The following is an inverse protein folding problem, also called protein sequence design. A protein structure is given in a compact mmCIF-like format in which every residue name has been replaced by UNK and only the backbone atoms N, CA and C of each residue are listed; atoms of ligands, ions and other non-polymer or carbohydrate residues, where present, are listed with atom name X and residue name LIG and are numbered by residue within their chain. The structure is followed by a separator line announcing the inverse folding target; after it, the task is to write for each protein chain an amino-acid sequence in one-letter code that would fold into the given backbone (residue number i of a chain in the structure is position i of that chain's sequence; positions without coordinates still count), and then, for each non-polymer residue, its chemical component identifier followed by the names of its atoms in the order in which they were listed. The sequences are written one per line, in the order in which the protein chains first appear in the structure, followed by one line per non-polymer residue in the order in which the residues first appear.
data_IF_159126318144
#
_entry.id   IF_159126318144
#
_cell.length_a   1.000
_cell.length_b   1.000
_cell.length_c   1.000
_cell.angle_alpha   90.00
_cell.angle_beta   90.00
_cell.angle_gamma   90.00
#
_symmetry.space_group_name_H-M   'P 1'
#
loop_
_entity.id
_entity.type
_entity.pdbx_description
1 polymer ?
#
# COMPACT_ATOMS: atom_id res chain seq x y z
N UNK A 1 50.33 -53.64 -59.79
CA UNK A 1 49.32 -53.18 -60.03
C UNK A 1 49.52 -51.42 -59.33
N UNK A 2 49.43 -50.30 -59.32
CA UNK A 2 50.29 -48.97 -59.05
C UNK A 2 49.72 -47.91 -57.95
N UNK A 3 50.50 -46.94 -57.40
CA UNK A 3 50.47 -45.72 -56.65
C UNK A 3 49.55 -44.61 -57.41
N UNK A 4 48.74 -44.06 -56.62
CA UNK A 4 48.95 -42.60 -55.97
C UNK A 4 47.49 -41.79 -55.85
N UNK A 5 48.16 -40.78 -55.12
CA UNK A 5 47.01 -39.59 -54.75
C UNK A 5 46.58 -39.27 -53.50
N UNK A 6 47.29 -38.15 -53.17
CA UNK A 6 46.55 -37.19 -52.25
C UNK A 6 46.40 -35.96 -52.45
N UNK A 7 44.90 -35.48 -51.67
CA UNK A 7 44.33 -34.51 -51.51
C UNK A 7 44.17 -33.93 -50.47
N UNK A 8 44.70 -32.43 -50.21
CA UNK A 8 44.11 -31.72 -49.33
C UNK A 8 42.53 -31.15 -49.27
N UNK A 9 41.65 -30.74 -48.31
CA UNK A 9 40.92 -29.41 -48.58
C UNK A 9 41.12 -28.46 -47.71
N UNK A 10 41.55 -27.12 -47.95
CA UNK A 10 41.07 -25.86 -48.02
C UNK A 10 40.39 -25.17 -46.65
N UNK A 11 41.51 -24.74 -46.37
CA UNK A 11 40.94 -23.49 -45.49
C UNK A 11 39.98 -22.81 -46.38
N UNK A 12 38.66 -22.78 -46.05
CA UNK A 12 37.53 -21.81 -45.85
C UNK A 12 37.15 -21.16 -44.85
N UNK A 13 37.13 -19.42 -44.51
CA UNK A 13 36.48 -19.04 -43.75
C UNK A 13 35.29 -18.93 -43.88
N UNK A 14 34.40 -19.40 -42.57
CA UNK A 14 32.88 -18.81 -42.34
C UNK A 14 33.09 -18.12 -40.68
N UNK A 15 33.10 -16.61 -40.90
CA UNK A 15 32.78 -15.94 -39.60
C UNK A 15 31.25 -16.60 -39.37
N UNK A 16 31.55 -17.19 -38.08
CA UNK A 16 30.02 -17.58 -37.42
C UNK A 16 29.92 -16.52 -36.41
N UNK A 17 29.01 -15.76 -37.44
CA UNK A 17 28.18 -14.33 -36.28
C UNK A 17 26.77 -15.22 -35.25
N UNK A 18 27.25 -15.87 -34.13
CA UNK A 18 26.12 -16.22 -33.49
C UNK A 18 25.60 -15.60 -31.91
N UNK A 19 24.94 -14.48 -32.36
CA UNK A 19 24.48 -13.76 -31.38
C UNK A 19 24.32 -13.88 -29.90
N UNK A 20 25.33 -13.03 -29.31
CA UNK A 20 25.11 -13.22 -27.20
C UNK A 20 23.41 -12.65 -27.58
N UNK A 21 22.35 -13.51 -27.14
CA UNK A 21 20.82 -13.77 -27.17
C UNK A 21 21.02 -13.96 -25.49
N UNK A 22 20.57 -12.30 -24.98
CA UNK A 22 19.47 -11.67 -23.80
C UNK A 22 19.14 -12.86 -22.77
N UNK A 23 20.08 -12.96 -21.52
CA UNK A 23 19.85 -13.57 -20.63
C UNK A 23 19.78 -12.21 -19.39
N UNK A 24 19.28 -11.75 -19.47
CA UNK A 24 18.75 -10.82 -18.44
C UNK A 24 17.81 -9.78 -18.73
N UNK A 25 16.49 -9.99 -18.13
CA UNK A 25 15.14 -9.00 -18.08
C UNK A 25 13.81 -9.73 -17.40
N UNK A 26 14.27 -9.86 -16.01
CA UNK A 26 13.14 -10.06 -15.22
C UNK A 26 13.12 -9.14 -14.12
N UNK A 27 13.91 -8.35 -13.92
CA UNK A 27 14.47 -7.63 -12.60
C UNK A 27 13.33 -6.19 -12.02
N UNK A 28 12.69 -5.50 -12.94
CA UNK A 28 12.83 -4.16 -13.42
C UNK A 28 11.22 -3.65 -13.15
N UNK A 29 10.07 -4.37 -12.91
CA UNK A 29 8.86 -4.20 -12.62
C UNK A 29 8.25 -3.92 -11.41
N UNK A 30 8.94 -3.69 -10.40
CA UNK A 30 8.43 -3.88 -8.96
C UNK A 30 8.96 -2.45 -7.96
N UNK A 31 9.61 -1.48 -8.39
CA UNK A 31 10.15 -0.46 -7.73
C UNK A 31 9.53 0.82 -7.44
N UNK A 32 8.05 0.89 -7.96
CA UNK A 32 7.38 2.23 -7.94
C UNK A 32 6.56 2.22 -7.06
N UNK A 33 6.37 1.67 -6.26
CA UNK A 33 4.90 1.57 -4.81
C UNK A 33 5.63 1.87 -3.63
N UNK A 34 6.80 1.71 -3.30
CA UNK A 34 7.75 1.52 -1.53
C UNK A 34 8.25 3.14 -2.38
N UNK A 35 7.67 4.78 -1.58
CA UNK A 35 8.36 5.47 -1.80
C UNK A 35 9.99 5.33 -1.42
N UNK A 36 10.99 5.51 -1.95
CA UNK A 36 12.50 5.63 -1.40
C UNK A 36 12.69 6.28 -0.24
N UNK A 37 12.99 5.44 1.10
CA UNK A 37 14.44 5.92 1.72
C UNK A 37 14.84 4.78 2.82
N UNK A 38 16.00 4.46 1.60
CA UNK A 38 17.25 3.47 3.08
C UNK A 38 18.11 4.56 3.12
N UNK A 39 18.29 5.29 4.46
CA UNK A 39 19.56 5.95 5.08
C UNK A 39 19.20 6.67 6.27
N UNK A 40 19.36 6.42 7.19
CA UNK A 40 20.22 6.58 8.21
C UNK A 40 20.21 6.38 9.80
N UNK A 41 21.11 5.78 10.04
CA UNK A 41 21.32 4.96 11.46
C UNK A 41 21.69 5.65 12.55
N UNK A 42 21.49 5.64 14.07
CA UNK A 42 22.44 6.47 14.81
C UNK A 42 22.45 7.58 15.27
N UNK A 43 21.66 8.20 16.43
CA UNK A 43 22.61 9.41 17.31
C UNK A 43 21.31 9.67 17.96
N UNK A 44 20.97 10.04 19.33
CA UNK A 44 21.91 9.84 20.64
C UNK A 44 20.58 10.20 22.02
N UNK A 45 21.07 9.12 23.30
CA UNK A 45 20.41 9.58 24.14
C UNK A 45 20.49 10.57 24.84
N UNK A 46 19.33 11.65 25.55
CA UNK A 46 19.75 12.50 26.83
C UNK A 46 18.14 12.63 27.21
N UNK A 47 17.71 12.65 28.83
CA UNK A 47 17.05 12.00 29.36
C UNK A 47 16.32 13.65 29.95
N UNK A 48 15.17 13.50 30.71
CA UNK A 48 14.61 14.18 31.94
C UNK A 48 13.97 15.56 31.43
N UNK A 49 12.86 16.50 31.47
CA UNK A 49 12.24 16.40 33.14
C UNK A 49 10.10 16.38 33.18
N UNK A 50 9.88 16.08 34.01
CA UNK A 50 8.28 16.02 34.54
C UNK A 50 7.75 17.52 34.60
N UNK A 51 6.13 17.65 34.60
CA UNK A 51 5.56 18.15 35.72
C UNK A 51 4.15 18.11 34.85
N UNK A 52 3.12 17.41 35.64
CA UNK A 52 1.85 17.43 35.81
C UNK A 52 0.87 18.90 35.87
N UNK A 53 -0.14 18.59 35.07
CA UNK A 53 -1.16 19.03 36.04
C UNK A 53 -2.39 18.11 35.02
N UNK A 54 -3.74 17.70 36.58
CA UNK A 54 -4.42 16.67 36.40
C UNK A 54 -6.12 17.62 36.59
N UNK A 55 -6.71 16.57 36.17
CA UNK A 55 -8.47 17.61 36.43
C UNK A 55 -9.27 17.66 34.78
N UNK A 56 -10.15 16.95 34.34
CA UNK A 56 -11.33 16.95 34.66
C UNK A 56 -11.95 15.90 33.73
N UNK A 57 -13.40 15.11 34.65
CA UNK A 57 -14.22 13.98 33.59
C UNK A 57 -15.27 14.21 32.53
N UNK A 58 -15.32 13.85 31.88
CA UNK A 58 -16.17 14.22 31.11
C UNK A 58 -16.85 13.28 30.02
N UNK A 59 -17.34 11.97 30.29
CA UNK A 59 -17.87 10.62 29.58
C UNK A 59 -19.23 11.52 28.53
N UNK A 60 -18.73 11.30 27.32
CA UNK A 60 -19.75 11.55 25.87
C UNK A 60 -19.07 10.70 25.08
N UNK A 61 -20.36 9.28 25.22
CA UNK A 61 -19.77 8.54 23.77
C UNK A 61 -20.02 9.43 22.60
N UNK A 62 -19.45 9.80 22.07
CA UNK A 62 -19.74 10.27 20.90
C UNK A 62 -18.48 9.45 20.01
N UNK A 63 -19.42 8.84 18.95
CA UNK A 63 -18.85 8.08 17.48
C UNK A 63 -18.88 9.29 16.77
N UNK A 64 -18.10 10.36 16.48
CA UNK A 64 -17.81 11.26 16.21
C UNK A 64 -16.31 11.74 15.71
N UNK A 65 -16.00 12.34 14.74
CA UNK A 65 -15.00 13.32 14.47
C UNK A 65 -15.28 14.03 14.92
N UNK A 66 -14.45 14.51 16.21
CA UNK A 66 -13.90 15.60 16.67
C UNK A 66 -13.64 16.39 16.01
N UNK A 67 -14.28 17.76 16.21
CA UNK A 67 -13.80 19.21 15.34
C UNK A 67 -12.51 19.31 15.38
N UNK A 68 -12.10 20.33 14.45
CA UNK A 68 -10.57 20.42 14.49
C UNK A 68 -10.10 21.26 16.17
N UNK A 69 -9.89 20.35 17.01
CA UNK A 69 -8.85 20.68 18.19
C UNK A 69 -7.73 21.00 18.00
N UNK A 70 -6.89 22.10 18.65
CA UNK A 70 -5.49 23.02 18.31
C UNK A 70 -4.50 21.63 17.71
N UNK A 71 -4.57 21.87 16.36
CA UNK A 71 -3.87 20.99 15.77
C UNK A 71 -1.96 21.04 15.83
N UNK A 72 -1.87 20.75 17.13
CA UNK A 72 -0.28 20.68 17.23
C UNK A 72 0.57 19.69 16.57
N UNK A 73 -0.07 19.35 15.16
CA UNK A 73 0.73 18.88 14.67
C UNK A 73 1.11 17.27 15.20
N UNK A 74 2.24 16.40 14.30
CA UNK A 74 2.58 15.21 14.41
C UNK A 74 3.91 15.64 15.88
N UNK A 75 3.37 14.60 16.57
CA UNK A 75 4.17 14.89 18.01
C UNK A 75 5.82 14.11 17.69
N UNK A 76 5.40 12.71 17.64
CA UNK A 76 6.71 11.47 17.69
C UNK A 76 7.37 11.55 16.18
N UNK A 77 9.07 11.63 15.85
CA UNK A 77 9.53 11.75 15.49
C UNK A 77 9.18 10.95 14.07
N UNK A 78 8.95 9.60 13.66
CA UNK A 78 8.26 9.14 12.86
C UNK A 78 6.79 10.03 12.47
N UNK A 79 5.99 10.46 13.02
CA UNK A 79 5.10 10.92 12.60
C UNK A 79 5.80 12.46 11.51
N UNK A 80 6.59 13.18 12.46
CA UNK A 80 7.38 14.21 11.30
C UNK A 80 7.93 13.65 10.41
N UNK A 81 8.53 12.65 10.35
CA UNK A 81 9.07 11.95 9.18
C UNK A 81 7.63 11.59 7.98
N UNK A 82 7.05 11.32 8.15
CA UNK A 82 5.96 10.69 7.55
C UNK A 82 5.04 12.28 6.66
N UNK A 83 4.74 12.96 7.48
CA UNK A 83 4.30 14.38 7.19
C UNK A 83 5.55 14.97 6.17
N UNK A 84 6.65 14.87 6.23
CA UNK A 84 7.89 15.72 5.78
C UNK A 84 7.99 14.74 4.02
N UNK A 85 7.28 13.48 4.10
CA UNK A 85 7.38 12.63 3.19
C UNK A 85 6.32 12.53 2.42
N UNK A 86 5.11 13.22 2.67
CA UNK A 86 3.89 13.16 2.49
C UNK A 86 3.99 14.49 1.68
N UNK A 87 4.84 15.76 1.87
CA UNK A 87 5.35 17.13 2.02
C UNK A 87 5.77 16.75 0.45
N UNK A 88 7.32 16.25 0.21
CA UNK A 88 8.12 15.58 -0.79
C UNK A 88 7.25 14.86 -1.82
N UNK A 89 5.71 14.20 -1.64
CA UNK A 89 5.25 13.57 -2.54
C UNK A 89 4.23 14.34 -3.11
N UNK A 90 3.97 15.13 -2.77
CA UNK A 90 2.88 16.61 -3.56
C UNK A 90 3.81 17.28 -4.42
N UNK A 91 5.25 17.83 -3.86
CA UNK A 91 5.78 18.41 -4.83
C UNK A 91 6.65 17.92 -5.55
N UNK A 92 7.09 16.97 -5.80
CA UNK A 92 7.44 15.94 -6.79
C UNK A 92 6.50 15.87 -8.16
N UNK A 93 5.10 16.00 -7.71
CA UNK A 93 3.93 15.62 -8.85
C UNK A 93 3.94 17.00 -8.99
N UNK A 94 3.99 17.74 -8.09
CA UNK A 94 3.50 19.61 -8.68
C UNK A 94 4.91 19.40 -9.79
N UNK A 95 5.89 19.49 -9.72
CA UNK A 95 6.98 19.54 -10.25
C UNK A 95 7.24 18.56 -11.31
N UNK A 96 6.97 17.37 -11.76
CA UNK A 96 7.13 16.64 -12.62
C UNK A 96 6.17 16.00 -13.04
N UNK A 97 4.56 16.36 -13.04
CA UNK A 97 3.76 15.50 -13.25
C UNK A 97 3.66 14.43 -13.01
N UNK A 98 2.65 12.78 -13.48
CA UNK A 98 2.64 11.48 -13.64
C UNK A 98 4.07 11.04 -14.09
N UNK A 99 4.43 9.82 -13.16
CA UNK A 99 5.76 9.08 -13.58
C UNK A 99 5.08 8.03 -14.64
N UNK A 100 5.17 8.02 -15.59
CA UNK A 100 4.82 6.43 -16.81
C UNK A 100 5.09 5.21 -16.38
N UNK A 101 6.73 5.41 -15.96
CA UNK A 101 7.57 4.59 -15.34
C UNK A 101 6.45 3.72 -14.25
N UNK A 102 5.91 4.41 -13.62
CA UNK A 102 5.06 3.93 -12.13
C UNK A 102 3.59 3.43 -12.50
N UNK A 103 3.48 4.17 -13.87
CA UNK A 103 1.59 3.82 -13.97
C UNK A 103 1.94 2.49 -15.40
N UNK A 104 2.90 2.71 -16.04
CA UNK A 104 2.49 1.97 -17.16
C UNK A 104 2.40 0.00 -16.82
N UNK A 105 2.94 -0.65 -15.66
CA UNK A 105 2.83 -1.85 -15.56
C UNK A 105 1.63 -2.22 -14.36
N UNK A 106 0.59 -0.91 -14.37
CA UNK A 106 -0.64 -1.50 -13.37
C UNK A 106 -2.10 -1.84 -14.84
N UNK A 107 -1.77 -0.90 -15.69
CA UNK A 107 -2.41 -1.78 -16.98
C UNK A 107 -2.72 -2.77 -17.41
N UNK A 108 -1.82 -3.80 -17.07
CA UNK A 108 -2.27 -5.29 -16.90
C UNK A 108 -2.95 -6.09 -15.80
N UNK A 109 -3.41 -5.36 -14.67
CA UNK A 109 -4.28 -5.15 -13.52
C UNK A 109 -5.71 -5.19 -13.59
N UNK A 110 -5.93 -3.92 -14.76
CA UNK A 110 -7.04 -3.40 -15.22
C UNK A 110 -7.73 -4.07 -16.59
N UNK A 111 -9.26 -3.61 -16.48
CA UNK A 111 -9.54 -3.95 -17.69
C UNK A 111 -9.87 -2.33 -17.91
N UNK A 112 -10.60 -2.07 -19.69
CA UNK A 112 -10.93 -0.86 -19.78
C UNK A 112 -9.62 -0.12 -20.12
N UNK A 113 -8.62 -0.36 -20.35
CA UNK A 113 -7.34 0.00 -20.45
C UNK A 113 -7.37 0.77 -22.21
N UNK A 114 -7.81 0.03 -23.04
CA UNK A 114 -7.43 -0.29 -24.43
C UNK A 114 -8.93 0.95 -25.10
N UNK A 115 -9.96 0.55 -24.65
CA UNK A 115 -11.19 1.28 -25.18
C UNK A 115 -11.67 2.21 -25.18
N UNK A 116 -11.98 3.26 -26.01
CA UNK A 116 -12.31 4.88 -25.61
C UNK A 116 -13.11 4.68 -25.01
N UNK A 117 -13.52 5.65 -23.85
CA UNK A 117 -14.75 5.84 -23.34
C UNK A 117 -14.81 4.40 -21.87
N UNK A 118 -14.24 3.80 -22.16
CA UNK A 118 -14.09 2.78 -20.94
C UNK A 118 -13.34 2.83 -19.39
N UNK A 119 -14.22 3.22 -18.29
CA UNK A 119 -13.90 3.32 -16.96
C UNK A 119 -12.78 2.18 -16.74
N UNK A 120 -11.54 2.25 -16.24
CA UNK A 120 -10.38 1.09 -15.92
C UNK A 120 -11.24 0.53 -14.41
N UNK A 121 -11.39 -0.94 -14.60
CA UNK A 121 -11.64 -1.55 -13.38
C UNK A 121 -11.10 -2.58 -12.94
N UNK A 122 -10.52 -2.96 -11.95
CA UNK A 122 -9.94 -4.26 -11.18
C UNK A 122 -10.09 -5.37 -12.07
N UNK A 123 -9.06 -6.31 -12.05
CA UNK A 123 -9.03 -7.38 -12.88
C UNK A 123 -9.43 -8.59 -11.48
N UNK A 124 -9.97 -9.51 -11.68
CA UNK A 124 -9.71 -10.57 -10.50
C UNK A 124 -8.64 -11.31 -10.82
N UNK A 125 -8.30 -11.88 -9.57
CA UNK A 125 -7.06 -12.90 -9.24
C UNK A 125 -7.03 -13.93 -10.04
N UNK A 126 -8.25 -14.34 -10.44
CA UNK A 126 -9.01 -15.64 -11.71
C UNK A 126 -8.38 -15.47 -12.75
N UNK A 127 -8.72 -14.19 -13.20
CA UNK A 127 -8.34 -13.68 -14.87
C UNK A 127 -7.00 -13.35 -15.55
N UNK A 128 -6.05 -13.06 -14.05
CA UNK A 128 -4.72 -13.23 -14.78
C UNK A 128 -4.46 -14.90 -15.46
N UNK A 129 -3.32 -14.69 -16.18
CA UNK A 129 -2.42 -15.77 -16.78
C UNK A 129 -1.13 -15.86 -16.62
N UNK A 130 -0.68 -17.04 -16.05
CA UNK A 130 -1.80 -17.51 -15.32
C UNK A 130 -2.45 -17.13 -14.24
N UNK A 131 -3.68 -17.99 -13.56
CA UNK A 131 -4.53 -17.46 -12.53
C UNK A 131 -3.98 -17.63 -11.40
N UNK A 132 -4.10 -16.14 -10.28
CA UNK A 132 -3.93 -16.43 -9.22
C UNK A 132 -5.39 -16.97 -8.19
N UNK A 133 -5.07 -18.03 -7.38
CA UNK A 133 -6.32 -19.01 -6.69
C UNK A 133 -6.49 -18.27 -5.37
N UNK A 134 -7.74 -17.97 -5.30
CA UNK A 134 -8.24 -17.56 -3.67
C UNK A 134 -7.55 -17.97 -2.71
N UNK A 135 -7.42 -16.46 -2.11
CA UNK A 135 -6.72 -16.65 -0.66
C UNK A 135 -5.38 -16.45 -1.47
N UNK A 136 -4.80 -16.15 -2.18
CA UNK A 136 -2.83 -15.88 -3.07
C UNK A 136 -2.65 -14.57 -2.11
N UNK A 137 -3.74 -14.04 -2.13
CA UNK A 137 -3.60 -12.14 -1.74
C UNK A 137 -3.88 -11.93 -0.18
N UNK A 138 -3.47 -11.94 0.89
CA UNK A 138 -4.08 -11.17 2.22
C UNK A 138 -3.34 -10.81 2.80
N UNK A 139 -4.05 -9.67 3.37
CA UNK A 139 -3.78 -8.60 4.04
C UNK A 139 -4.31 -7.77 4.89
N UNK A 140 -4.40 -7.51 6.39
CA UNK A 140 -4.72 -6.78 6.96
C UNK A 140 -5.14 -4.86 7.32
N UNK A 141 -5.94 -4.44 6.99
CA UNK A 141 -6.25 -3.00 7.19
C UNK A 141 -7.38 -2.45 8.00
N UNK A 142 -6.96 -1.33 7.98
CA UNK A 142 -7.90 -0.24 8.83
C UNK A 142 -9.02 0.04 8.10
N UNK A 143 -10.27 -0.61 7.93
CA UNK A 143 -11.25 0.05 7.00
C UNK A 143 -11.59 1.95 7.82
N UNK A 144 -11.95 2.78 6.74
CA UNK A 144 -12.21 3.95 7.04
C UNK A 144 -14.15 3.61 7.26
N UNK A 145 -14.57 2.76 7.31
CA UNK A 145 -16.67 2.72 6.91
C UNK A 145 -17.34 2.99 8.05
N UNK A 146 -16.51 2.65 9.48
CA UNK A 146 -16.76 3.16 10.54
C UNK A 146 -16.94 4.66 10.98
N UNK A 147 -16.41 5.45 9.82
CA UNK A 147 -16.49 6.87 10.12
C UNK A 147 -17.69 7.59 8.86
N UNK A 148 -18.30 8.04 8.54
CA UNK A 148 -19.39 8.71 7.61
C UNK A 148 -19.29 9.73 6.97
N UNK A 149 -18.17 10.69 8.48
CA UNK A 149 -17.49 11.63 8.07
C UNK A 149 -16.24 11.59 7.36
N UNK A 150 -15.35 10.66 7.32
CA UNK A 150 -13.96 10.31 6.38
C UNK A 150 -14.58 9.90 5.26
N UNK A 151 -15.48 9.33 5.09
CA UNK A 151 -16.03 8.61 3.99
C UNK A 151 -16.64 9.63 3.19
N UNK A 152 -17.44 10.74 3.50
CA UNK A 152 -18.20 11.73 3.19
C UNK A 152 -16.68 12.36 2.37
N UNK A 153 -15.86 13.24 3.39
CA UNK A 153 -14.30 13.40 2.81
C UNK A 153 -13.61 12.72 2.01
N UNK A 154 -13.51 11.69 1.81
CA UNK A 154 -12.86 10.73 0.89
C UNK A 154 -13.56 10.89 -0.37
N UNK A 155 -14.92 10.45 -0.15
CA UNK A 155 -16.02 11.12 -1.91
C UNK A 155 -15.91 12.47 -2.14
N UNK A 156 -15.77 13.70 -1.27
CA UNK A 156 -15.43 14.81 -1.88
C UNK A 156 -14.59 15.18 -2.27
N UNK A 157 -13.21 14.57 -1.71
CA UNK A 157 -12.10 15.05 -2.33
C UNK A 157 -11.48 14.34 -3.86
N UNK A 158 -12.08 13.00 -3.73
CA UNK A 158 -12.18 11.87 -5.08
C UNK A 158 -12.97 12.80 -6.23
N UNK A 159 -14.32 13.39 -5.84
CA UNK A 159 -14.62 13.92 -6.49
C UNK A 159 -14.40 15.14 -7.52
N UNK A 160 -13.73 16.53 -6.50
CA UNK A 160 -13.04 17.29 -6.84
C UNK A 160 -12.10 17.48 -7.78
N UNK A 161 -11.07 16.02 -7.66
CA UNK A 161 -9.90 15.93 -8.59
C UNK A 161 -10.33 15.41 -9.48
N UNK A 162 -11.44 14.53 -9.14
CA UNK A 162 -11.73 13.87 -11.09
C UNK A 162 -12.24 15.05 -11.32
N UNK A 163 -13.03 15.53 -11.54
CA UNK A 163 -13.57 17.05 -12.40
C UNK A 163 -12.46 17.97 -12.58
N UNK A 164 -11.11 17.89 -12.16
CA UNK A 164 -9.91 18.61 -13.13
C UNK A 164 -9.09 17.70 -13.65
N UNK A 165 -9.49 16.48 -13.95
CA UNK A 165 -8.68 15.61 -14.91
C UNK A 165 -9.21 16.00 -16.24
N UNK A 166 -8.21 16.21 -17.12
CA UNK A 166 -8.28 16.40 -18.89
C UNK A 166 -9.48 15.30 -19.17
N UNK A 167 -10.17 15.83 -20.41
CA UNK A 167 -10.78 15.00 -20.97
C UNK A 167 -10.13 13.11 -21.30
N UNK A 168 -10.86 12.27 -21.48
CA UNK A 168 -10.29 10.86 -21.62
C UNK A 168 -9.01 10.23 -21.16
N UNK A 169 -8.58 11.20 -19.46
CA UNK A 169 -7.87 10.59 -18.50
C UNK A 169 -8.47 9.12 -18.05
N UNK A 170 -7.84 8.13 -17.76
CA UNK A 170 -8.22 6.86 -17.73
C UNK A 170 -8.02 7.07 -15.76
N UNK A 171 -8.74 6.90 -15.21
CA UNK A 171 -9.06 6.33 -14.06
C UNK A 171 -10.11 5.51 -13.47
N UNK A 172 -9.29 4.95 -12.39
CA UNK A 172 -10.05 4.35 -11.37
C UNK A 172 -10.28 4.60 -10.29
N UNK A 173 -11.14 4.46 -9.73
CA UNK A 173 -12.25 5.30 -8.24
C UNK A 173 -12.36 4.15 -7.63
N UNK A 174 -11.76 4.06 -6.37
CA UNK A 174 -12.20 3.24 -5.41
C UNK A 174 -14.04 3.33 -4.45
N UNK A 175 -14.43 2.50 -4.61
CA UNK A 175 -15.85 2.53 -4.58
C UNK A 175 -16.14 2.63 -2.47
N UNK A 176 -16.72 3.36 -1.99
CA UNK A 176 -16.66 3.94 -0.87
C UNK A 176 -16.68 3.02 0.49
N UNK A 177 -16.87 1.75 -0.08
CA UNK A 177 -16.82 0.77 0.57
C UNK A 177 -15.23 0.07 1.00
N UNK A 178 -14.81 0.92 -0.09
CA UNK A 178 -12.74 -0.14 -0.23
C UNK A 178 -11.96 1.06 -0.05
N UNK A 179 -12.42 2.08 0.92
CA UNK A 179 -11.56 2.91 1.66
C UNK A 179 -11.05 2.57 2.71
N UNK A 180 -9.67 2.21 2.76
CA UNK A 180 -9.05 1.60 3.62
C UNK A 180 -7.80 1.86 3.71
N UNK A 181 -6.92 1.81 4.78
CA UNK A 181 -5.26 1.74 5.06
C UNK A 181 -4.69 0.75 5.45
N UNK A 182 -3.79 0.26 4.54
CA UNK A 182 -3.41 -1.14 4.85
C UNK A 182 -2.46 -1.20 6.18
N UNK A 183 -2.09 -1.98 6.35
CA UNK A 183 -1.62 -1.95 7.76
C UNK A 183 -0.63 -3.23 7.41
N UNK A 184 -1.03 -4.40 7.16
CA UNK A 184 0.48 -5.60 6.75
C UNK A 184 -0.22 -6.72 5.98
N UNK A 185 0.92 -7.12 4.87
CA UNK A 185 0.21 -7.68 3.90
C UNK A 185 1.07 -9.10 4.24
N UNK A 186 0.35 -10.39 4.99
CA UNK A 186 1.14 -11.82 4.81
C UNK A 186 1.55 -12.17 3.88
N UNK A 187 0.64 -12.09 2.42
CA UNK A 187 0.49 -12.20 1.03
C UNK A 187 0.52 -11.32 0.06
N UNK A 188 0.63 -11.41 -1.04
CA UNK A 188 0.46 -9.97 -2.45
C UNK A 188 1.07 -10.97 -3.53
N UNK A 189 -0.01 -10.23 -4.66
CA UNK A 189 -0.44 -10.77 -5.29
C UNK A 189 1.46 -11.20 -6.12
N UNK A 190 1.99 -10.59 -6.46
CA UNK A 190 3.16 -10.60 -7.01
C UNK A 190 4.34 -11.52 -6.06
N UNK A 191 3.68 -12.08 -4.73
CA UNK A 191 4.84 -12.42 -3.80
C UNK A 191 3.92 -13.52 -3.19
N UNK A 192 3.30 -14.56 -3.58
CA UNK A 192 2.31 -15.02 -2.94
C UNK A 192 3.21 -16.05 -1.60
N UNK A 193 2.52 -16.17 -0.69
CA UNK A 193 3.00 -16.97 0.93
C UNK A 193 1.94 -17.80 1.41
N UNK A 194 2.12 -18.91 1.09
CA UNK A 194 1.18 -20.16 1.49
C UNK A 194 0.97 -20.03 2.94
N UNK A 195 1.98 -20.02 3.63
CA UNK A 195 2.52 -20.14 5.12
C UNK A 195 3.42 -19.11 5.67
N UNK A 196 2.93 -17.77 5.65
CA UNK A 196 3.79 -16.77 6.13
C UNK A 196 4.25 -16.59 7.74
N UNK A 197 4.00 -17.67 8.52
CA UNK A 197 4.43 -18.17 10.12
C UNK A 197 6.14 -18.74 9.77
N UNK A 198 6.22 -19.06 8.43
CA UNK A 198 7.94 -20.27 8.45
C UNK A 198 8.45 -19.17 7.27
N UNK A 199 9.83 -18.76 8.03
CA UNK A 199 10.58 -17.76 7.12
C UNK A 199 10.89 -17.96 5.82
N UNK A 200 10.08 -19.08 5.02
CA UNK A 200 10.28 -19.38 3.90
C UNK A 200 9.16 -18.95 2.90
N UNK A 201 8.28 -19.15 3.93
CA UNK A 201 6.78 -18.57 3.77
C UNK A 201 5.83 -19.52 3.68
N UNK A 202 6.63 -20.80 3.47
CA UNK A 202 5.85 -21.84 2.95
C UNK A 202 6.18 -22.42 1.44
N UNK A 203 6.47 -21.97 0.45
CA UNK A 203 6.67 -21.74 -0.47
C UNK A 203 8.16 -21.93 -1.16
N UNK A 204 8.51 -22.86 -2.22
CA UNK A 204 9.42 -22.37 -3.15
C UNK A 204 9.75 -21.14 -3.72
N UNK A 205 10.76 -20.24 -3.40
CA UNK A 205 10.69 -18.80 -4.26
C UNK A 205 11.19 -18.92 -5.64
N UNK A 206 11.77 -19.86 -5.89
CA UNK A 206 11.94 -19.92 -7.59
C UNK A 206 10.80 -20.66 -8.23
N UNK A 207 9.61 -20.52 -7.65
CA UNK A 207 8.49 -20.77 -8.39
C UNK A 207 7.83 -19.51 -8.69
N UNK A 208 7.29 -19.42 -10.27
CA UNK A 208 6.70 -18.10 -10.39
C UNK A 208 5.44 -17.68 -9.45
N UNK A 209 4.76 -16.84 -8.89
CA UNK A 209 3.92 -16.27 -8.17
C UNK A 209 2.48 -17.16 -8.13
N UNK A 210 1.99 -17.74 -9.39
CA UNK A 210 0.65 -18.13 -10.03
C UNK A 210 0.80 -20.05 -9.96
N UNK A 211 2.34 -20.35 -9.62
CA UNK A 211 2.70 -21.86 -9.75
C UNK A 211 2.99 -22.42 -8.30
N UNK A 212 2.71 -20.94 -7.37
CA UNK A 212 3.02 -21.27 -5.63
C UNK A 212 1.58 -21.75 -5.22
N UNK A 213 2.02 -22.81 -4.42
CA UNK A 213 0.47 -23.69 -3.63
C UNK A 213 -0.63 -22.59 -3.01
N UNK A 214 -1.48 -22.56 -2.57
CA UNK A 214 -2.52 -22.25 -1.71
C UNK A 214 -2.14 -22.38 -0.19
N UNK A 215 -2.16 -21.37 0.79
CA UNK A 215 -2.49 -22.29 1.98
C UNK A 215 -3.53 -23.50 2.34
N UNK A 216 -3.23 -24.24 3.48
CA UNK A 216 -3.95 -25.02 3.66
C UNK A 216 -5.06 -24.60 4.33
N UNK A 217 -6.17 -25.15 4.94
CA UNK A 217 -7.06 -25.22 5.87
C UNK A 217 -6.27 -24.57 7.24
N UNK A 218 -5.43 -25.25 7.47
CA UNK A 218 -5.10 -25.24 9.04
C UNK A 218 -3.94 -24.27 9.22
N UNK A 219 -3.40 -24.06 8.15
CA UNK A 219 -2.26 -22.94 8.16
C UNK A 219 -3.13 -21.16 7.65
N UNK A 220 -3.95 -21.37 7.11
CA UNK A 220 -5.10 -20.49 7.11
C UNK A 220 -5.98 -19.93 8.77
N UNK A 221 -6.24 -20.86 9.28
CA UNK A 221 -6.52 -21.05 10.30
C UNK A 221 -6.03 -20.41 11.84
N UNK A 222 -4.64 -21.40 11.36
CA UNK A 222 -3.51 -20.13 12.09
C UNK A 222 -2.83 -19.05 11.96
N UNK A 223 -2.71 -18.82 10.58
CA UNK A 223 -2.43 -17.25 10.20
C UNK A 223 -3.55 -16.36 10.77
N UNK A 224 -5.01 -16.67 10.53
CA UNK A 224 -5.81 -16.12 11.26
C UNK A 224 -5.98 -15.47 12.87
N UNK A 225 -5.53 -16.58 13.21
CA UNK A 225 -6.00 -17.23 14.78
C UNK A 225 -4.82 -15.92 15.20
N UNK A 226 -3.42 -16.09 15.04
CA UNK A 226 -2.29 -15.21 15.49
C UNK A 226 -2.51 -13.90 14.68
N UNK A 227 -3.28 -13.24 14.10
CA UNK A 227 -3.77 -11.80 13.60
C UNK A 227 -4.85 -11.84 14.61
N UNK A 228 -5.87 -12.38 14.72
CA UNK A 228 -6.68 -11.99 15.62
C UNK A 228 -6.24 -11.55 16.74
N UNK A 229 -5.26 -12.04 17.81
CA UNK A 229 -4.46 -12.33 18.75
C UNK A 229 -3.93 -11.12 19.16
N UNK A 230 -3.21 -10.46 17.91
CA UNK A 230 -2.38 -9.79 17.89
C UNK A 230 -3.59 -8.51 17.81
N UNK A 231 -4.43 -8.23 17.19
CA UNK A 231 -5.26 -7.05 16.87
C UNK A 231 -5.93 -6.64 17.99
N UNK A 232 -6.45 -7.72 18.66
CA UNK A 232 -6.74 -7.70 20.51
C UNK A 232 -6.17 -7.46 21.40
N UNK A 233 -4.50 -7.73 21.06
CA UNK A 233 -3.91 -7.46 21.89
C UNK A 233 -3.42 -5.72 21.79
N UNK A 234 -3.61 -5.02 20.42
CA UNK A 234 -3.64 -3.99 19.76
C UNK A 234 -4.66 -2.74 20.45
N UNK A 235 -4.00 -1.58 20.95
CA UNK A 235 -4.95 -0.69 21.68
C UNK A 235 -5.63 -0.12 20.60
N UNK A 236 -6.79 0.58 20.59
CA UNK A 236 -7.13 1.50 19.76
C UNK A 236 -6.43 2.87 18.78
N UNK A 237 -5.63 3.08 17.96
CA UNK A 237 -4.91 4.22 17.37
C UNK A 237 -6.17 5.17 17.13
N UNK A 238 -5.46 6.23 17.37
CA UNK A 238 -5.87 7.50 16.59
C UNK A 238 -5.25 8.26 15.75
N UNK A 239 -5.76 8.24 14.46
CA UNK A 239 -5.38 8.55 13.23
C UNK A 239 -5.59 9.63 13.17
N UNK A 240 -4.69 10.62 12.76
CA UNK A 240 -5.06 12.45 12.12
C UNK A 240 -4.39 12.54 10.85
N UNK A 241 -5.84 13.00 10.05
CA UNK A 241 -5.58 12.99 8.95
C UNK A 241 -4.48 14.04 8.92
N UNK A 242 -3.37 13.85 7.49
CA UNK A 242 -2.39 15.50 7.85
C UNK A 242 -2.11 15.99 6.28
N UNK A 243 -2.48 14.96 5.17
CA UNK A 243 -2.14 16.11 4.08
C UNK A 243 -3.50 15.15 2.80
N UNK A 244 -3.87 15.57 1.74
CA UNK A 244 -4.26 15.19 0.63
C UNK A 244 -3.54 15.08 -0.49
N UNK A 245 -3.19 14.17 -0.73
CA UNK A 245 -1.63 13.93 -2.36
C UNK A 245 -2.12 13.50 -3.20
N UNK A 246 -2.31 14.31 -4.30
CA UNK A 246 -1.50 13.26 -5.86
C UNK A 246 -0.32 13.09 -5.86
N UNK A 247 0.32 11.49 -6.08
CA UNK A 247 1.45 11.40 -6.39
C UNK A 247 1.97 11.30 -7.69
N UNK A 248 3.09 11.59 -7.58
CA UNK A 248 3.56 11.20 -9.09
C UNK A 248 3.08 9.51 -9.61
N UNK A 249 2.98 8.77 -8.89
CA UNK A 249 2.59 7.48 -9.31
C UNK A 249 0.92 7.22 -9.80
N UNK A 250 0.49 8.25 -10.06
CA UNK A 250 -0.89 8.88 -10.30
C UNK A 250 -2.15 8.05 -8.97
N UNK A 251 -1.42 7.87 -7.89
CA UNK A 251 -2.19 7.86 -6.84
C UNK A 251 -2.76 8.84 -5.92
N UNK A 252 -4.24 9.14 -5.79
CA UNK A 252 -4.45 10.13 -5.05
C UNK A 252 -5.06 9.64 -3.29
N UNK A 253 -4.17 10.18 -2.65
CA UNK A 253 -4.25 9.73 -1.09
C UNK A 253 -4.55 10.71 -0.43
N UNK A 254 -5.46 9.99 0.91
CA UNK A 254 -5.15 10.48 2.06
C UNK A 254 -4.67 10.34 2.80
N UNK A 255 -3.55 10.74 3.87
CA UNK A 255 -2.42 10.76 4.55
C UNK A 255 -2.81 10.79 6.05
N UNK A 256 -2.45 9.64 6.34
CA UNK A 256 -2.13 9.99 7.89
C UNK A 256 -1.44 9.94 8.99
N UNK A 257 -0.98 10.60 10.05
CA UNK A 257 -0.29 10.09 11.31
C UNK A 257 -1.03 10.06 12.24
N UNK A 258 -0.44 9.21 13.39
CA UNK A 258 -1.25 8.67 14.67
C UNK A 258 -0.74 10.09 15.91
N UNK A 259 -1.70 9.86 16.69
CA UNK A 259 -1.85 10.81 17.33
C UNK A 259 -0.96 10.36 18.94
N UNK A 260 -0.97 11.11 19.59
CA UNK A 260 -0.37 10.57 20.72
C UNK A 260 1.41 10.24 20.63
N UNK A 261 1.84 10.25 21.86
CA UNK A 261 3.30 9.21 22.37
C UNK A 261 3.67 8.14 21.72
N UNK A 262 2.31 7.16 21.43
CA UNK A 262 2.81 5.95 20.95
C UNK A 262 1.94 5.46 19.37
N UNK A 263 2.96 4.68 19.59
CA UNK A 263 3.16 4.56 17.51
C UNK A 263 2.81 2.87 17.37
N UNK A 264 1.31 3.16 17.31
CA UNK A 264 0.15 1.75 17.75
C UNK A 264 -0.19 1.18 16.51
N UNK A 265 0.12 1.80 15.78
CA UNK A 265 0.31 1.04 13.80
C UNK A 265 1.55 0.84 13.83
N UNK A 266 2.70 1.25 13.89
CA UNK A 266 3.71 1.07 13.74
C UNK A 266 4.49 -0.48 14.73
N UNK A 267 4.07 -0.18 16.01
CA UNK A 267 4.06 -1.47 17.01
C UNK A 267 3.64 -2.66 16.25
N UNK A 268 2.27 -2.83 15.58
CA UNK A 268 1.29 -3.88 15.52
C UNK A 268 1.78 -4.20 14.16
N UNK A 269 2.29 -3.30 12.95
CA UNK A 269 3.38 -3.64 12.04
C UNK A 269 4.46 -4.40 12.83
N UNK A 270 5.48 -3.53 13.62
CA UNK A 270 6.56 -4.96 13.85
C UNK A 270 6.33 -6.04 14.21
N UNK A 271 4.86 -6.39 15.24
CA UNK A 271 4.95 -7.30 15.81
C UNK A 271 4.01 -8.73 14.99
N UNK A 272 3.40 -7.86 14.04
CA UNK A 272 3.43 -8.73 12.75
C UNK A 272 4.73 -9.34 11.75
N UNK A 273 5.04 -8.82 12.03
CA UNK A 273 6.34 -9.24 10.97
C UNK A 273 7.43 -10.24 11.61
N UNK A 274 7.12 -10.17 13.68
CA UNK A 274 8.21 -10.51 14.53
C UNK A 274 7.12 -12.49 14.53
N UNK A 275 6.17 -12.18 14.43
CA UNK A 275 4.88 -13.33 13.89
C UNK A 275 5.02 -13.83 12.67
N UNK A 276 5.21 -13.27 11.42
CA UNK A 276 4.78 -13.66 9.81
C UNK A 276 6.68 -13.57 9.55
N UNK A 277 7.83 -14.31 9.45
CA UNK A 277 8.96 -13.89 9.03
C UNK A 277 8.99 -14.21 7.84
N UNK A 278 8.01 -15.16 7.19
CA UNK A 278 7.63 -15.58 5.40
C UNK A 278 6.91 -14.80 5.00
N UNK A 279 6.09 -13.48 5.64
CA UNK A 279 5.39 -12.92 4.71
C UNK A 279 5.86 -11.81 3.80
N UNK A 280 5.06 -11.70 2.87
CA UNK A 280 5.63 -10.75 1.58
C UNK A 280 6.72 -9.57 2.02
N UNK A 281 7.56 -9.61 1.23
CA UNK A 281 8.84 -8.73 1.53
C UNK A 281 8.40 -7.13 1.33
N UNK A 282 7.49 -7.03 0.24
CA UNK A 282 6.53 -5.51 0.23
C UNK A 282 5.71 -5.36 0.93
N UNK A 283 5.55 -4.46 1.90
CA UNK A 283 4.78 -3.99 3.08
C UNK A 283 4.69 -2.29 2.66
N UNK A 284 3.48 -1.95 3.06
CA UNK A 284 3.55 -0.41 3.63
C UNK A 284 4.23 0.17 4.51
N UNK A 285 4.91 1.56 3.86
CA UNK A 285 5.81 2.05 4.71
C UNK A 285 5.50 3.43 5.43
N UNK A 286 4.16 3.51 4.85
CA UNK A 286 3.38 4.62 5.41
C UNK A 286 1.67 4.59 5.96
N UNK A 287 1.38 5.48 6.39
CA UNK A 287 -0.51 5.37 6.81
C UNK A 287 -1.29 6.03 5.89
N UNK A 288 -1.60 5.74 4.66
CA UNK A 288 -2.36 6.67 4.09
C UNK A 288 -3.74 5.34 3.04
N UNK A 289 -4.79 6.18 2.70
CA UNK A 289 -6.06 5.63 2.26
C UNK A 289 -6.08 6.07 0.41
N UNK A 290 -5.65 5.23 -0.27
CA UNK A 290 -5.60 4.94 -1.78
C UNK A 290 -7.49 5.35 -2.12
N UNK A 291 -7.51 6.53 -2.68
CA UNK A 291 -8.71 7.28 -3.25
C UNK A 291 -9.54 7.18 -4.72
N UNK A 292 -8.22 7.32 -5.51
CA UNK A 292 -8.51 6.88 -6.76
C UNK A 292 -7.21 6.72 -7.58
N UNK A 293 -7.07 6.10 -8.65
CA UNK A 293 -5.43 6.11 -9.65
C UNK A 293 -5.65 6.55 -10.75
N UNK A 294 -5.15 7.30 -11.23
CA UNK A 294 -5.22 7.66 -13.15
C UNK A 294 -4.09 6.33 -13.28
N UNK A 295 -4.72 5.70 -14.98
CA UNK A 295 -4.02 4.93 -15.42
C UNK A 295 -3.57 5.29 -16.59
N UNK A 296 -3.58 6.50 -16.89
CA UNK A 296 -3.26 7.20 -18.49
C UNK A 296 -1.88 7.12 -17.76
N UNK A 297 -0.50 6.58 -18.81
CA UNK A 297 0.52 6.45 -18.99
C UNK A 297 1.13 8.05 -19.51
N UNK A 298 0.10 8.42 -20.15
CA UNK A 298 0.23 10.12 -20.79
C UNK A 298 0.34 11.49 -19.27
N UNK A 299 1.04 12.29 -20.02
CA UNK A 299 1.04 13.74 -19.05
C UNK A 299 -0.61 14.15 -18.46
N UNK A 300 -0.77 14.65 -17.37
CA UNK A 300 -1.82 15.38 -17.23
C UNK A 300 -1.70 16.73 -18.36
N UNK A 301 -0.31 17.42 -18.05
CA UNK A 301 0.06 18.63 -18.29
C UNK A 301 -0.24 19.41 -17.36
N UNK A 302 0.30 20.76 -17.23
CA UNK A 302 1.03 21.74 -16.49
C UNK A 302 -0.24 22.28 -15.72
N UNK A 303 -0.98 22.98 -16.70
CA UNK A 303 -2.62 23.08 -15.92
C UNK A 303 -3.45 22.51 -14.93
N UNK A 304 -3.43 21.10 -15.64
CA UNK A 304 -4.17 20.17 -14.90
C UNK A 304 -3.18 19.86 -13.33
N UNK A 305 -2.22 19.34 -13.54
CA UNK A 305 -1.37 19.23 -12.34
C UNK A 305 -1.06 20.77 -11.35
N UNK A 306 -1.10 21.54 -11.96
CA UNK A 306 -1.29 22.80 -10.93
C UNK A 306 -2.78 22.66 -10.27
N UNK A 307 -3.81 22.66 -10.99
CA UNK A 307 -4.99 23.00 -10.67
C UNK A 307 -5.27 21.86 -9.65
N UNK A 308 -5.03 20.46 -9.71
CA UNK A 308 -4.98 19.28 -9.08
C UNK A 308 -4.29 19.40 -7.49
N UNK A 309 -2.78 20.19 -7.91
CA UNK A 309 -1.89 20.58 -6.77
C UNK A 309 -2.61 21.42 -5.95
N UNK A 310 -3.40 22.39 -5.98
CA UNK A 310 -4.01 23.61 -5.72
C UNK A 310 -5.10 22.84 -4.93
N UNK A 311 -6.21 21.91 -5.09
CA UNK A 311 -6.94 21.45 -4.81
C UNK A 311 -6.66 20.65 -3.87
N UNK A 312 -5.94 20.25 -3.96
CA UNK A 312 -4.96 19.00 -2.55
C UNK A 312 -4.93 20.11 -1.73
N UNK A 313 -4.00 20.90 -2.04
CA UNK A 313 -3.53 21.96 -0.51
C UNK A 313 -4.58 22.75 0.02
N UNK A 314 -5.48 22.96 -0.99
CA UNK A 314 -7.10 23.72 -0.46
C UNK A 314 -8.04 22.73 0.30
N UNK A 315 -7.76 21.42 -0.02
CA UNK A 315 -8.36 20.10 1.03
C UNK A 315 -7.71 20.03 1.94
N UNK A 316 -6.61 19.57 2.07
CA UNK A 316 -4.96 19.30 3.04
C UNK A 316 -5.38 20.90 3.91
N UNK A 317 -5.67 22.13 3.87
CA UNK A 317 -6.10 23.10 4.49
C UNK A 317 -7.17 23.23 5.37
N UNK A 318 -8.26 22.75 4.78
CA UNK A 318 -9.74 22.50 5.13
C UNK A 318 -9.75 21.12 6.06
N UNK A 319 -8.93 20.21 5.76
CA UNK A 319 -8.85 18.76 7.01
C UNK A 319 -7.89 18.58 7.58
N UNK A 320 -6.94 18.86 7.13
CA UNK A 320 -5.55 18.52 8.26
C UNK A 320 -6.18 18.62 9.88
N UNK A 321 -5.75 17.86 10.68
CA UNK A 321 -6.34 17.42 11.85
C UNK A 321 -7.68 16.50 12.29
N UNK A 322 -8.53 16.29 11.24
CA UNK A 322 -9.16 15.18 11.55
C UNK A 322 -9.08 13.95 12.12
N UNK A 323 -9.61 13.66 13.15
CA UNK A 323 -9.38 12.46 13.54
C UNK A 323 -10.05 11.42 13.02
N UNK A 324 -9.49 9.94 13.14
CA UNK A 324 -10.28 8.99 13.08
C UNK A 324 -9.41 7.79 13.88
N UNK A 325 -10.57 7.17 14.50
CA UNK A 325 -10.48 6.02 16.16
C UNK A 325 -10.98 4.85 15.27
N UNK A 326 -10.45 3.76 14.83
CA UNK A 326 -11.49 2.71 14.40
C UNK A 326 -11.41 1.57 15.16
N UNK A 327 -12.32 1.11 15.58
CA UNK A 327 -12.72 -0.08 16.34
C UNK A 327 -12.06 -1.26 15.97
N UNK A 328 -12.32 -1.87 14.89
CA UNK A 328 -11.97 -2.83 14.12
C UNK A 328 -11.01 -2.75 12.60
N UNK A 329 -9.81 -3.61 12.39
CA UNK A 329 -9.53 -4.30 11.80
C UNK A 329 -10.03 -5.17 10.69
N UNK A 330 -9.79 -5.17 9.50
CA UNK A 330 -10.28 -6.41 8.44
C UNK A 330 -9.00 -7.03 8.31
N UNK A 331 -9.18 -8.58 8.53
CA UNK A 331 -8.05 -9.17 7.90
C UNK A 331 -8.66 -10.00 6.45
N UNK A 332 -8.52 -9.77 5.02
CA UNK A 332 -9.16 -10.02 3.91
C UNK A 332 -8.07 -10.79 2.99
N UNK A 333 -8.64 -11.82 2.79
CA UNK A 333 -8.20 -12.62 1.51
C UNK A 333 -8.72 -11.85 0.00
N UNK A 334 -8.45 -11.06 -0.33
CA UNK A 334 -8.95 -10.14 -1.36
C UNK A 334 -9.03 -11.02 -2.57
N UNK A 335 -9.75 -10.68 -3.73
CA UNK A 335 -10.11 -11.54 -4.51
C UNK A 335 -9.95 -10.64 -5.73
N UNK A 336 -9.60 -9.11 -5.69
CA UNK A 336 -9.62 -7.95 -7.34
C UNK A 336 -8.54 -7.04 -6.81
N UNK A 337 -7.80 -7.09 -7.44
CA UNK A 337 -6.37 -6.15 -7.36
C UNK A 337 -7.11 -4.38 -6.91
N UNK A 338 -6.03 -4.05 -5.75
CA UNK A 338 -5.83 -2.34 -5.24
C UNK A 338 -7.35 -2.69 -4.85
N UNK A 339 -8.06 -3.32 -4.46
CA UNK A 339 -9.46 -3.10 -3.36
C UNK A 339 -9.08 -4.11 -2.20
N UNK A 340 -10.65 -4.15 -1.69
CA UNK A 340 -10.53 -4.89 -0.70
C UNK A 340 -11.70 -5.86 -0.30
N UNK A 341 -12.23 -6.29 -1.61
CA UNK A 341 -13.20 -7.22 -1.60
C UNK A 341 -12.79 -8.46 -1.61
N UNK A 342 -13.08 -8.92 -1.23
CA UNK A 342 -13.45 -11.06 -1.25
C UNK A 342 -13.71 -11.35 0.39
N UNK A 343 -13.30 -12.38 1.34
CA UNK A 343 -13.83 -12.99 1.84
C UNK A 343 -12.89 -12.21 2.94
N UNK A 344 -13.82 -11.55 4.53
CA UNK A 344 -12.67 -11.03 5.68
C UNK A 344 -13.14 -11.35 6.95
N UNK A 345 -12.77 -11.23 8.03
CA UNK A 345 -12.70 -11.52 9.29
C UNK A 345 -12.82 -9.75 10.08
N UNK A 346 -13.86 -9.74 10.91
CA UNK A 346 -13.82 -8.42 11.43
C UNK A 346 -13.30 -8.52 12.60
N UNK A 347 -11.81 -8.39 13.10
CA UNK A 347 -11.20 -8.44 14.16
C UNK A 347 -11.01 -7.13 15.44
N UNK A 348 -11.78 -6.83 16.12
CA UNK A 348 -12.03 -5.54 17.49
C UNK A 348 -10.72 -5.45 17.96
N UNK A 349 -10.26 -4.34 17.89
CA UNK A 349 -9.28 -3.71 18.32
C UNK A 349 -8.95 -3.67 20.01
N UNK A 350 -7.84 -3.83 20.81
CA UNK A 350 -8.28 -3.77 22.32
C UNK A 350 -9.11 -2.73 22.89
N UNK A 351 -9.44 -2.93 23.73
CA UNK A 351 -10.47 -2.21 24.33
C UNK A 351 -9.10 -0.74 25.38
N UNK A 352 -8.99 0.34 25.07
CA UNK A 352 -7.96 1.40 26.08
C UNK A 352 -8.83 0.93 27.53
N UNK A 353 -9.93 0.61 28.08
CA UNK A 353 -10.10 0.65 29.40
C UNK A 353 -9.84 -0.71 30.05
N UNK A 354 -9.03 -1.51 28.98
CA UNK A 354 -8.72 -2.75 29.92
C UNK A 354 -7.38 -2.74 30.16
N UNK A 355 -7.33 -3.46 31.37
CA UNK A 355 -6.38 -3.40 31.75
C UNK A 355 -5.14 -4.53 31.31
N UNK A 356 -3.93 -3.86 30.98
CA UNK A 356 -2.91 -4.71 30.38
C UNK A 356 -2.99 -6.66 30.55
N UNK A 357 -2.86 -7.18 29.56
CA UNK A 357 -2.96 -8.60 30.02
C UNK A 357 -1.54 -8.85 29.79
N UNK A 358 -1.05 -9.32 31.32
CA UNK A 358 0.33 -10.12 30.90
C UNK A 358 0.16 -11.44 30.64
N UNK A 359 0.83 -11.73 29.63
CA UNK A 359 0.89 -12.81 29.42
C UNK A 359 2.30 -13.68 29.02
#
# INVERSE_FOLDING_TARGET
MPRHIGLRPSRGRRMVNLATGLLATAATVGALLAASTWFLRHSSRQKNVVAVRASEEGHQHANGVAAAEDDTGPVTQEAKEWAALYGKMADEFAATDLNPKAIEPLKSWFHGMNAEGETPWPRKYTEFEPPLGLGAVRLLVIPLDESPVVLRIAASVTADVMRLLPEGTKVFANARGNYHCTVFHTSQPTDPRPDPTRPDGGTDLSLEPSRRRLPTAAEWKREADIVRQLVAATPVPVLRLERVVQASTGVLLLTWTEVGDSSVVSDLRRRLREAFPGASTKQATIIHSSLLRVMSPGPLGREAVAAISEACRRWTAKLRGTRYNPRTLWFIRETEFSTIEGDREVLTLGDAAAPPRHW
#
